data_IF_268114912499
#
_entry.id   IF_268114912499
#
_cell.length_a   1.000
_cell.length_b   1.000
_cell.length_c   1.000
_cell.angle_alpha   90.00
_cell.angle_beta   90.00
_cell.angle_gamma   90.00
#
_symmetry.space_group_name_H-M   'P 1'
#
loop_
_entity.id
_entity.type
_entity.pdbx_description
1 polymer ?
#
# COMPACT_ATOMS: atom_id res chain seq x y z
N UNK A 1 -13.67 6.25 8.28
CA UNK A 1 -12.80 7.44 8.36
C UNK A 1 -12.73 7.77 6.84
N UNK A 2 -13.45 9.26 6.42
CA UNK A 2 -12.64 9.54 5.00
C UNK A 2 -11.50 9.66 4.86
N UNK A 3 -10.30 9.31 3.87
CA UNK A 3 -9.58 9.51 3.56
C UNK A 3 -9.47 10.17 2.10
N UNK A 4 -9.10 11.94 2.00
CA UNK A 4 -8.53 12.06 0.85
C UNK A 4 -6.81 12.13 0.39
N UNK A 5 -6.21 12.44 -0.52
CA UNK A 5 -4.86 11.84 -1.17
C UNK A 5 -5.17 12.78 -2.55
N UNK A 6 -3.83 12.69 -2.48
CA UNK A 6 -3.01 13.74 -3.92
C UNK A 6 -1.99 13.03 -4.61
N UNK A 7 -1.84 13.06 -5.82
CA UNK A 7 -0.21 12.85 -6.35
C UNK A 7 0.20 14.40 -6.02
N UNK A 8 1.65 14.51 -6.03
CA UNK A 8 2.69 15.66 -5.69
C UNK A 8 2.82 16.86 -6.25
N UNK A 9 2.15 16.47 -7.76
CA UNK A 9 2.31 17.90 -8.25
C UNK A 9 0.20 18.70 -8.51
N UNK A 10 -0.69 17.72 -7.51
CA UNK A 10 -1.93 17.63 -7.25
C UNK A 10 -3.13 17.44 -8.65
N UNK A 11 -2.42 17.10 -9.65
CA UNK A 11 -3.04 16.97 -11.11
C UNK A 11 -4.36 15.70 -11.07
N UNK A 12 -3.75 14.48 -9.99
CA UNK A 12 -5.23 13.49 -9.63
C UNK A 12 -4.90 13.54 -8.08
N UNK A 13 -6.20 14.24 -7.83
CA UNK A 13 -6.55 14.02 -6.65
C UNK A 13 -7.70 12.57 -6.43
N UNK A 14 -7.99 12.03 -5.05
CA UNK A 14 -8.89 11.26 -4.86
C UNK A 14 -9.27 11.22 -3.49
N UNK A 15 -10.85 10.60 -3.00
CA UNK A 15 -11.06 10.05 -1.63
C UNK A 15 -11.68 8.96 -1.72
N UNK A 16 -11.68 7.97 -0.59
CA UNK A 16 -12.31 6.78 -0.28
C UNK A 16 -12.83 6.93 1.02
N UNK A 17 -13.75 6.02 1.72
CA UNK A 17 -14.04 5.54 2.77
C UNK A 17 -13.13 4.10 3.06
N UNK A 18 -12.77 4.29 4.89
CA UNK A 18 -11.40 3.43 5.14
C UNK A 18 -12.13 2.89 6.62
N UNK A 19 -12.71 1.94 7.30
CA UNK A 19 -12.19 1.18 8.28
C UNK A 19 -11.47 1.05 9.55
N UNK A 20 -10.27 1.22 8.50
CA UNK A 20 -9.10 0.64 8.52
C UNK A 20 -7.78 1.67 8.37
N UNK A 21 -7.83 3.06 8.76
CA UNK A 21 -6.55 3.93 7.93
C UNK A 21 -5.14 4.01 8.79
N UNK A 22 -5.26 3.04 9.57
CA UNK A 22 -3.69 3.04 10.64
C UNK A 22 -2.51 2.53 9.56
N UNK A 23 -1.67 3.22 9.16
CA UNK A 23 -0.53 3.09 8.34
C UNK A 23 0.85 2.03 9.11
N UNK A 24 0.07 0.88 9.26
CA UNK A 24 1.03 -0.01 10.34
C UNK A 24 1.89 -0.81 9.05
N UNK A 25 1.54 -1.44 8.41
CA UNK A 25 1.76 -2.39 7.30
C UNK A 25 2.91 -2.18 6.66
N UNK A 26 4.30 -2.14 6.75
CA UNK A 26 5.49 -2.32 6.08
C UNK A 26 5.70 -2.93 5.47
N UNK A 27 5.55 -3.25 3.66
CA UNK A 27 6.40 -4.06 2.87
C UNK A 27 7.65 -4.09 2.37
N UNK A 28 8.39 -4.61 2.47
CA UNK A 28 9.83 -4.75 1.82
C UNK A 28 10.07 -5.54 0.72
N UNK A 29 9.08 -5.62 -0.21
CA UNK A 29 9.17 -6.56 -1.42
C UNK A 29 10.07 -5.90 -2.50
N UNK A 30 10.82 -6.39 -3.43
CA UNK A 30 11.05 -5.40 -4.65
C UNK A 30 10.67 -4.64 -5.02
N UNK A 31 9.20 -4.75 -5.25
CA UNK A 31 7.98 -4.20 -6.12
C UNK A 31 7.66 -2.93 -5.51
N UNK A 32 7.56 -3.33 -3.89
CA UNK A 32 6.70 -2.24 -3.22
C UNK A 32 7.92 -1.21 -3.33
N UNK A 33 8.92 -1.74 -3.07
CA UNK A 33 10.17 -0.41 -2.13
C UNK A 33 10.52 -0.10 -3.27
N UNK A 34 10.62 -0.47 -4.95
CA UNK A 34 11.01 0.25 -6.54
C UNK A 34 9.59 0.90 -6.79
N UNK A 35 8.55 0.69 -6.48
CA UNK A 35 7.44 1.42 -7.01
C UNK A 35 6.85 2.75 -6.32
N UNK A 36 7.00 2.75 -4.79
CA UNK A 36 6.73 3.56 -3.55
C UNK A 36 7.68 4.12 -2.62
N UNK A 37 8.43 2.78 -2.30
CA UNK A 37 9.30 2.72 -0.87
C UNK A 37 10.34 3.49 -1.07
N UNK A 38 11.10 4.81 -1.39
CA UNK A 38 11.93 5.10 -1.73
C UNK A 38 12.88 4.91 0.03
N UNK A 39 12.36 5.02 1.13
CA UNK A 39 12.78 4.74 2.26
C UNK A 39 13.15 3.25 2.61
N UNK A 40 12.86 2.44 1.43
CA UNK A 40 13.06 0.98 1.92
C UNK A 40 12.22 -0.31 1.93
N UNK A 41 10.78 0.77 2.15
CA UNK A 41 9.46 -0.04 2.14
C UNK A 41 8.28 0.89 2.12
N UNK A 42 6.76 -0.41 1.73
CA UNK A 42 5.49 0.57 1.43
C UNK A 42 4.83 0.72 2.24
N UNK A 43 4.15 1.20 2.39
CA UNK A 43 2.73 1.17 3.39
C UNK A 43 1.58 1.65 2.58
N UNK A 44 0.66 0.05 2.54
CA UNK A 44 -0.56 0.20 1.98
C UNK A 44 -1.69 -0.17 2.99
N UNK A 45 -2.68 1.27 2.73
CA UNK A 45 -3.76 1.07 3.80
C UNK A 45 -4.87 0.04 3.12
N UNK A 46 -5.82 0.26 4.02
CA UNK A 46 -7.08 -0.45 3.72
C UNK A 46 -8.06 0.55 3.21
N UNK A 47 -8.99 0.12 1.84
CA UNK A 47 -10.34 1.20 1.70
C UNK A 47 -10.90 0.67 0.76
N UNK A 48 -12.28 1.04 1.34
CA UNK A 48 -13.50 0.51 0.34
C UNK A 48 -13.02 1.10 -1.13
N UNK A 49 -13.28 0.19 -1.89
CA UNK A 49 -13.26 0.83 -3.53
C UNK A 49 -14.32 1.01 -4.16
N UNK A 50 -15.52 0.95 -3.52
CA UNK A 50 -16.60 1.70 -3.82
C UNK A 50 -17.09 3.07 -3.74
N UNK A 51 -16.40 3.37 -1.96
CA UNK A 51 -16.69 4.77 -2.27
C UNK A 51 -15.17 5.90 -2.95
N UNK A 52 -14.41 4.91 -3.86
CA UNK A 52 -13.21 5.61 -4.81
C UNK A 52 -13.94 6.81 -5.33
N UNK A 53 -14.03 8.39 -5.46
CA UNK A 53 -14.05 9.58 -6.17
C UNK A 53 -12.44 9.75 -6.48
N UNK A 54 -12.54 9.57 -7.60
CA UNK A 54 -11.35 10.79 -8.80
C UNK A 54 -11.75 12.25 -9.43
N UNK A 55 -10.46 12.67 -9.09
CA UNK A 55 -10.42 13.87 -10.04
C UNK A 55 -9.01 14.07 -10.82
N UNK A 56 -9.27 13.84 -11.68
CA UNK A 56 -7.76 14.21 -12.97
C UNK A 56 -7.61 12.90 -13.11
N UNK A 57 -8.45 11.81 -13.31
CA UNK A 57 -8.17 10.36 -14.22
C UNK A 57 -7.64 10.42 -15.38
N UNK A 58 -7.57 11.33 -15.99
CA UNK A 58 -6.89 11.43 -17.70
C UNK A 58 -5.59 12.03 -17.09
N UNK A 59 -4.66 11.91 -16.15
CA UNK A 59 -3.43 11.57 -16.03
C UNK A 59 -3.00 10.74 -15.01
N UNK A 60 -4.31 9.44 -14.43
CA UNK A 60 -3.33 8.20 -13.86
C UNK A 60 -2.72 7.57 -15.03
N UNK A 61 -1.97 6.52 -14.66
CA UNK A 61 -1.34 5.40 -15.78
C UNK A 61 -1.02 4.40 -14.38
N UNK A 62 -1.45 3.22 -15.07
CA UNK A 62 -1.39 1.50 -14.31
C UNK A 62 -0.21 1.06 -14.55
N UNK A 63 1.06 0.69 -13.87
CA UNK A 63 1.76 -0.28 -13.68
C UNK A 63 1.25 -1.68 -13.08
N UNK A 64 1.84 -2.78 -13.75
CA UNK A 64 1.67 -4.21 -13.22
C UNK A 64 3.01 -5.05 -13.45
N UNK A 65 3.41 -5.37 -12.19
CA UNK A 65 4.55 -5.51 -12.18
C UNK A 65 4.75 -7.32 -13.03
N UNK A 66 6.15 -7.55 -13.51
CA UNK A 66 6.34 -8.72 -13.80
C UNK A 66 6.79 -9.69 -12.98
N UNK A 67 6.04 -10.71 -12.57
CA UNK A 67 6.40 -11.68 -11.48
C UNK A 67 7.25 -13.38 -12.64
N UNK A 68 7.98 -13.72 -11.68
CA UNK A 68 8.29 -14.94 -11.93
C UNK A 68 7.55 -15.64 -11.75
N UNK A 69 7.54 -17.24 -13.07
CA UNK A 69 6.34 -18.56 -13.10
C UNK A 69 7.26 -19.13 -12.72
N UNK A 70 6.42 -20.58 -11.79
CA UNK A 70 6.59 -21.55 -11.70
C UNK A 70 7.63 -22.54 -12.76
N UNK A 71 7.19 -22.26 -14.39
CA UNK A 71 8.19 -22.82 -15.12
C UNK A 71 9.04 -22.28 -15.49
N UNK A 72 9.36 -21.47 -15.01
CA UNK A 72 10.95 -20.56 -15.32
C UNK A 72 10.58 -19.20 -16.45
N UNK A 73 9.49 -18.92 -16.26
CA UNK A 73 9.44 -17.96 -17.00
C UNK A 73 8.19 -16.57 -16.33
N UNK A 74 8.16 -15.98 -17.01
CA UNK A 74 7.22 -14.50 -16.53
C UNK A 74 5.90 -14.56 -16.45
N UNK A 75 5.25 -13.45 -16.00
CA UNK A 75 4.14 -13.08 -16.15
C UNK A 75 3.53 -12.14 -15.77
N UNK A 76 3.07 -11.45 -16.30
CA UNK A 76 2.31 -9.79 -15.39
C UNK A 76 1.32 -9.92 -14.27
N UNK A 77 1.07 -9.40 -13.43
CA UNK A 77 0.66 -9.37 -12.31
C UNK A 77 -0.53 -9.29 -12.66
N UNK A 78 -1.64 -9.13 -12.39
CA UNK A 78 -3.33 -8.52 -12.44
C UNK A 78 -3.48 -7.59 -11.49
N UNK A 79 -2.32 -7.34 -10.26
CA UNK A 79 -2.31 -6.03 -9.11
C UNK A 79 -1.67 -4.64 -9.85
N UNK A 80 -2.12 -3.74 -10.34
CA UNK A 80 -2.90 -2.58 -10.77
C UNK A 80 -2.21 -1.27 -9.66
N UNK A 81 -0.59 -1.18 -9.86
CA UNK A 81 -0.23 0.18 -9.32
C UNK A 81 -0.73 1.65 -9.96
N UNK A 82 -1.54 1.97 -9.53
CA UNK A 82 -1.91 3.36 -9.95
C UNK A 82 -1.21 4.53 -9.59
N UNK A 83 -0.48 5.31 -10.23
CA UNK A 83 0.31 6.47 -10.37
C UNK A 83 0.35 7.70 -11.49
N UNK A 84 0.61 9.10 -11.08
CA UNK A 84 0.41 10.03 -11.55
C UNK A 84 1.59 9.84 -12.96
N UNK A 85 1.14 9.60 -14.17
CA UNK A 85 2.02 9.87 -14.93
C UNK A 85 2.93 11.35 -15.09
N UNK A 86 2.22 12.74 -14.17
CA UNK A 86 3.42 13.65 -14.42
C UNK A 86 4.22 13.91 -13.65
N UNK A 87 4.02 13.10 -12.33
CA UNK A 87 5.34 13.20 -11.06
C UNK A 87 5.75 12.10 -10.66
N UNK A 88 4.86 11.07 -11.26
CA UNK A 88 5.47 9.89 -11.14
C UNK A 88 4.97 9.01 -9.32
N UNK A 89 4.12 10.00 -8.81
CA UNK A 89 3.34 10.02 -7.60
C UNK A 89 2.66 8.40 -7.81
N UNK A 90 3.32 7.26 -6.78
CA UNK A 90 2.09 6.24 -6.65
C UNK A 90 1.22 5.94 -5.35
N UNK A 91 -0.15 5.99 -5.99
CA UNK A 91 -1.29 6.61 -5.20
C UNK A 91 -2.06 5.49 -4.50
N UNK A 92 -2.00 4.47 -5.00
CA UNK A 92 -2.83 3.29 -4.37
C UNK A 92 -3.00 1.69 -5.56
N UNK A 93 -2.46 0.96 -4.81
CA UNK A 93 -2.67 -0.39 -5.45
C UNK A 93 -4.00 -1.28 -5.67
N UNK A 94 -4.82 -1.70 -6.84
CA UNK A 94 -6.10 -2.57 -6.93
C UNK A 94 -5.65 -3.50 -7.77
N UNK A 95 -6.63 -4.63 -6.88
CA UNK A 95 -6.15 -5.78 -7.96
C UNK A 95 -7.98 -6.41 -8.57
N UNK A 96 -8.01 -6.89 -9.35
CA UNK A 96 -8.90 -7.35 -9.79
C UNK A 96 -9.92 -8.60 -9.03
N UNK A 97 -9.01 -9.36 -8.02
CA UNK A 97 -8.74 -10.75 -7.94
C UNK A 97 -9.79 -10.02 -6.17
N UNK A 98 -9.34 -8.79 -5.79
CA UNK A 98 -10.47 -7.97 -4.61
C UNK A 98 -10.80 -7.12 -4.67
N UNK A 99 -12.21 -7.19 -5.97
CA UNK A 99 -12.53 -5.85 -6.37
C UNK A 99 -13.32 -4.84 -5.16
N UNK A 100 -13.69 -5.45 -4.05
CA UNK A 100 -14.53 -4.58 -2.67
C UNK A 100 -12.72 -3.98 -2.00
N UNK A 101 -11.50 -4.02 -2.44
CA UNK A 101 -10.47 -3.45 -1.99
C UNK A 101 -9.81 -2.43 -2.73
N UNK A 102 -9.46 -0.89 -1.98
CA UNK A 102 -8.59 -0.60 -3.15
C UNK A 102 -7.20 -0.38 -1.73
N UNK A 103 -5.85 -0.11 -2.05
CA UNK A 103 -4.84 0.21 -1.13
C UNK A 103 -3.73 1.10 -1.30
N UNK A 104 -5.02 2.35 -0.73
CA UNK A 104 -3.91 3.94 -1.15
C UNK A 104 -2.55 3.77 -0.11
N UNK A 105 -1.80 4.08 -1.19
CA UNK A 105 0.01 4.24 -0.27
C UNK A 105 -0.11 5.56 0.99
N UNK A 106 0.29 5.06 2.33
CA UNK A 106 0.53 6.04 3.07
C UNK A 106 1.27 7.28 2.64
N UNK A 107 1.78 6.97 1.92
CA UNK A 107 2.61 8.57 1.42
C UNK A 107 1.51 10.22 0.40
N UNK A 108 0.63 9.00 0.00
CA UNK A 108 -0.48 9.79 -0.79
C UNK A 108 -1.62 10.71 -0.29
N UNK A 109 -1.43 10.08 1.02
CA UNK A 109 -2.78 10.55 1.88
C UNK A 109 -2.40 11.98 2.53
N UNK A 110 -3.56 12.73 1.89
CA UNK A 110 -3.26 14.26 2.66
C UNK A 110 -3.75 14.46 3.89
N UNK A 111 -4.84 13.50 4.38
CA UNK A 111 -5.67 13.42 5.67
C UNK A 111 -4.86 13.06 6.90
N UNK A 112 -4.80 13.65 7.87
CA UNK A 112 -4.50 13.06 8.85
C UNK A 112 -4.15 11.93 9.36
N UNK A 113 -3.22 10.71 9.38
CA UNK A 113 -3.26 9.55 9.46
C UNK A 113 -2.94 9.35 10.72
N UNK A 114 -3.49 8.09 11.33
CA UNK A 114 -3.47 8.33 13.62
C UNK A 114 -1.99 7.50 13.20
N UNK A 115 -1.26 7.67 13.99
CA UNK A 115 0.09 6.60 14.42
C UNK A 115 -0.08 5.64 15.31
N UNK A 116 0.06 4.73 14.14
CA UNK A 116 -0.23 3.05 14.36
C UNK A 116 0.53 2.76 15.61
N UNK A 117 0.33 1.98 17.10
CA UNK A 117 1.06 1.64 18.25
C UNK A 117 1.65 0.36 17.98
N UNK A 118 1.64 -0.14 17.09
CA UNK A 118 2.64 -0.98 16.55
C UNK A 118 2.44 -1.58 15.24
N UNK A 119 3.84 -2.01 14.66
CA UNK A 119 3.80 -1.95 13.15
C UNK A 119 3.82 -3.61 12.83
N UNK A 120 3.78 -3.75 11.20
CA UNK A 120 4.23 -5.35 10.49
C UNK A 120 4.90 -4.70 9.96
N UNK A 121 6.07 -5.87 9.59
CA UNK A 121 6.80 -5.87 8.84
C UNK A 121 6.79 -6.87 8.20
N UNK A 122 6.61 -6.89 6.73
CA UNK A 122 6.52 -8.42 6.03
C UNK A 122 7.59 -8.30 4.73
N UNK A 123 7.73 -9.84 4.22
CA UNK A 123 8.49 -9.78 3.09
C UNK A 123 9.81 -8.72 3.15
N UNK A 124 10.47 -9.65 4.60
CA UNK A 124 11.62 -9.48 4.86
C UNK A 124 12.91 -10.04 4.20
N UNK A 125 12.30 -11.40 3.29
CA UNK A 125 13.59 -12.12 2.86
C UNK A 125 13.86 -11.46 1.44
N UNK A 126 12.79 -10.51 1.04
CA UNK A 126 12.64 -10.11 -0.18
C UNK A 126 13.58 -8.52 -0.08
N UNK A 127 14.05 -7.97 1.21
CA UNK A 127 14.32 -6.76 1.42
C UNK A 127 15.53 -6.64 0.85
N UNK A 128 16.19 -5.61 0.45
CA UNK A 128 17.41 -4.91 -0.06
C UNK A 128 18.70 -5.22 1.03
N UNK A 129 19.75 -5.72 0.83
CA UNK A 129 20.70 -5.58 1.85
C UNK A 129 20.81 -4.50 2.66
N UNK A 130 20.69 -3.02 2.16
CA UNK A 130 20.93 -1.54 2.06
C UNK A 130 19.77 -1.14 3.23
N UNK A 131 18.47 -1.66 2.99
CA UNK A 131 17.46 -0.94 3.72
C UNK A 131 17.74 -1.50 5.29
N UNK A 132 17.38 -1.10 6.24
CA UNK A 132 17.33 -1.19 7.52
C UNK A 132 15.79 -1.28 8.22
N UNK A 133 15.81 -2.61 8.78
CA UNK A 133 14.67 -2.53 9.38
C UNK A 133 14.60 -1.73 10.88
N UNK A 134 13.68 -0.63 10.74
CA UNK A 134 13.64 0.27 12.28
C UNK A 134 12.35 -0.39 12.62
N UNK A 135 12.53 -1.67 13.45
CA UNK A 135 11.45 -2.01 13.99
C UNK A 135 11.95 -2.02 15.77
N UNK A 136 10.06 -1.64 16.78
CA UNK A 136 9.89 -1.40 17.78
C UNK A 136 9.72 -2.95 18.59
N UNK A 137 10.08 -2.86 20.21
CA UNK A 137 9.31 -3.85 20.77
C UNK A 137 7.95 -3.73 20.86
N UNK A 138 7.52 -5.10 20.46
CA UNK A 138 5.96 -5.05 19.75
C UNK A 138 6.06 -4.88 18.47
N UNK A 139 6.37 -4.89 17.32
CA UNK A 139 6.21 -4.89 16.10
C UNK A 139 6.64 -6.16 15.48
N UNK A 140 5.43 -6.69 14.94
CA UNK A 140 5.62 -7.90 13.98
C UNK A 140 6.82 -8.13 13.06
N UNK A 141 7.17 -9.33 12.91
CA UNK A 141 8.50 -9.19 11.77
C UNK A 141 8.23 -10.24 10.79
N UNK A 142 8.27 -10.26 9.76
CA UNK A 142 7.48 -11.59 8.84
C UNK A 142 8.71 -11.86 7.89
N UNK A 143 9.05 -12.79 7.39
CA UNK A 143 9.96 -13.47 5.99
C UNK A 143 9.07 -12.98 5.07
N UNK A 144 7.86 -13.96 5.28
CA UNK A 144 6.78 -14.06 4.05
C UNK A 144 5.40 -12.69 4.68
N UNK A 145 4.33 -13.19 3.68
CA UNK A 145 3.27 -12.71 4.26
C UNK A 145 2.55 -12.49 5.34
N UNK A 146 2.30 -11.84 6.84
CA UNK A 146 1.47 -12.14 7.53
C UNK A 146 0.01 -13.52 7.54
N UNK A 147 -0.06 -13.93 8.41
CA UNK A 147 -1.98 -14.81 8.10
C UNK A 147 -2.75 -13.60 8.72
N UNK A 148 -2.38 -12.52 9.08
CA UNK A 148 -3.10 -11.68 10.35
C UNK A 148 -3.46 -10.60 8.71
N UNK A 149 -4.73 -10.33 8.46
CA UNK A 149 -5.37 -9.49 7.45
C UNK A 149 -5.17 -8.37 8.40
N UNK A 150 -5.58 -7.13 7.26
CA UNK A 150 -5.30 -5.66 8.16
C UNK A 150 -6.67 -5.54 8.76
N UNK A 151 -8.08 -6.07 8.60
CA UNK A 151 -8.61 -6.39 9.47
C UNK A 151 -8.91 -6.75 10.80
N UNK A 152 -8.06 -7.82 11.10
CA UNK A 152 -7.79 -8.83 12.31
C UNK A 152 -6.74 -7.73 13.12
N UNK A 153 -5.94 -7.10 12.01
CA UNK A 153 -4.62 -6.16 12.97
C UNK A 153 -5.72 -4.86 14.45
N UNK A 154 -6.45 -4.63 12.89
CA UNK A 154 -7.10 -3.32 14.04
C UNK A 154 -8.10 -3.77 14.76
N UNK A 155 -8.95 -5.04 14.80
CA UNK A 155 -9.54 -5.69 15.71
C UNK A 155 -8.93 -5.81 16.90
N UNK A 156 -7.70 -6.88 16.80
CA UNK A 156 -6.67 -6.95 17.91
C UNK A 156 -6.18 -5.74 18.80
N UNK A 157 -6.02 -5.10 18.15
CA UNK A 157 -5.32 -3.92 18.91
C UNK A 157 -7.21 -2.96 19.41
N UNK A 158 -7.64 -3.43 19.06
CA UNK A 158 -9.12 -2.31 19.35
C UNK A 158 -9.55 -1.38 18.92
N UNK A 159 -8.95 -0.90 17.55
CA UNK A 159 -8.50 0.27 16.81
C UNK A 159 -9.78 0.29 15.15
N UNK A 160 -10.86 -0.84 15.71
CA UNK A 160 -11.96 -0.21 14.99
C UNK A 160 -13.03 0.66 15.03
N UNK A 161 -13.37 1.53 13.91
CA UNK A 161 -14.87 2.27 14.33
C UNK A 161 -15.76 2.15 14.20
#
# INVERSE_FOLDING_TARGET
>A
MRLEGSCHCRAVQFSLESAHPYPYQRCYCSICRKTQGGGGYSINLSGDAHSLKITGEENLSIYRAIMPSDDGGSYQSKAQRNFCRLCGSALWLFSPDWPDLIHPFASAIDTALPVPPEHTHLLLDSRAPWVEVQAQPGDQQFDSFPEESIAQWHERLGLTQ
#
